data_IF_924959742646
#
_entry.id   IF_924959742646
#
_cell.length_a   1.000
_cell.length_b   1.000
_cell.length_c   1.000
_cell.angle_alpha   90.00
_cell.angle_beta   90.00
_cell.angle_gamma   90.00
#
_symmetry.space_group_name_H-M   'P 1'
#
loop_
_entity.id
_entity.type
_entity.pdbx_description
1 polymer ?
#
# COMPACT_ATOMS: atom_id res chain seq x y z
N UNK A 1 16.60 -19.19 6.33
CA UNK A 1 17.41 -18.29 6.00
C UNK A 1 17.81 -17.67 7.60
N UNK A 2 19.02 -18.21 8.23
CA UNK A 2 19.52 -17.88 9.66
C UNK A 2 19.77 -16.26 8.86
N UNK A 3 18.96 -14.67 8.62
CA UNK A 3 19.96 -13.69 8.07
C UNK A 3 19.83 -13.43 9.83
N UNK A 4 21.04 -12.40 10.04
CA UNK A 4 21.70 -11.55 10.85
C UNK A 4 20.33 -10.43 11.74
N UNK A 5 19.77 -10.57 12.65
CA UNK A 5 18.71 -10.10 12.68
C UNK A 5 19.06 -8.06 12.52
N UNK A 6 19.97 -7.62 13.17
CA UNK A 6 20.16 -5.84 12.38
C UNK A 6 20.68 -6.23 10.59
N UNK A 7 21.25 -7.10 9.99
CA UNK A 7 21.28 -7.46 8.64
C UNK A 7 20.32 -7.37 7.87
N UNK A 8 18.99 -8.11 8.22
CA UNK A 8 17.94 -7.99 7.95
C UNK A 8 16.93 -6.74 7.99
N UNK A 9 17.40 -5.96 9.09
CA UNK A 9 16.05 -4.90 9.60
C UNK A 9 16.97 -3.78 8.65
N UNK A 10 18.02 -3.30 8.34
CA UNK A 10 18.79 -2.66 7.21
C UNK A 10 18.63 -2.92 6.05
N UNK A 11 18.41 -4.12 5.28
CA UNK A 11 17.74 -4.46 4.32
C UNK A 11 16.16 -3.78 3.69
N UNK A 12 15.45 -3.95 4.99
CA UNK A 12 14.11 -3.73 5.05
C UNK A 12 14.01 -2.31 5.24
N UNK A 13 15.17 -1.57 5.88
CA UNK A 13 14.84 -0.24 5.72
C UNK A 13 15.60 0.64 4.29
N UNK A 14 16.44 -0.42 3.61
CA UNK A 14 16.88 0.35 2.22
C UNK A 14 15.25 -0.23 1.08
N UNK A 15 14.77 -1.29 1.22
CA UNK A 15 13.51 -1.52 0.35
C UNK A 15 12.02 -0.64 0.60
N UNK A 16 12.04 -0.22 2.00
CA UNK A 16 11.06 0.70 2.79
C UNK A 16 11.75 1.83 1.57
N UNK A 17 12.84 2.44 1.55
CA UNK A 17 13.05 3.72 1.36
C UNK A 17 12.94 3.76 -0.06
N UNK A 18 13.66 2.51 -0.98
CA UNK A 18 13.14 2.30 -2.40
C UNK A 18 11.53 2.28 -2.94
N UNK A 19 10.89 1.44 -2.19
CA UNK A 19 9.72 1.37 -2.74
C UNK A 19 8.55 2.67 -2.10
N UNK A 20 8.75 3.23 -1.58
CA UNK A 20 8.31 4.64 -1.14
C UNK A 20 8.91 5.86 -2.28
N UNK A 21 9.67 5.66 -3.23
CA UNK A 21 10.04 6.93 -3.99
C UNK A 21 9.13 7.06 -4.91
N UNK A 22 8.84 8.78 -5.16
CA UNK A 22 7.48 9.00 -6.14
C UNK A 22 7.57 8.96 -7.25
N UNK A 23 8.72 8.21 -8.20
CA UNK A 23 8.16 8.07 -9.21
C UNK A 23 7.46 6.63 -9.31
N UNK A 24 7.51 5.65 -8.60
CA UNK A 24 6.09 4.73 -8.02
C UNK A 24 4.89 5.26 -7.87
N UNK A 25 5.07 6.84 -7.28
CA UNK A 25 3.67 6.71 -6.44
C UNK A 25 2.59 7.14 -7.48
N UNK A 26 1.25 6.28 -6.85
CA UNK A 26 0.08 7.14 -7.84
C UNK A 26 -0.90 7.31 -6.31
N UNK A 27 -1.30 8.91 -6.71
CA UNK A 27 -2.32 9.28 -6.10
C UNK A 27 -2.99 9.30 -6.50
N UNK A 28 -4.63 8.74 -5.69
CA UNK A 28 -5.78 8.84 -6.56
C UNK A 28 -6.47 10.13 -5.72
N UNK A 29 -7.00 11.24 -6.84
CA UNK A 29 -8.00 11.75 -6.21
C UNK A 29 -9.27 11.57 -6.44
N UNK A 30 -10.17 11.33 -5.38
CA UNK A 30 -11.58 10.42 -4.75
C UNK A 30 -12.75 11.58 -5.45
N UNK A 31 -13.16 10.92 -6.33
CA UNK A 31 -14.60 11.73 -6.47
C UNK A 31 -15.95 10.60 -6.34
N UNK A 32 -17.15 11.27 -6.23
CA UNK A 32 -18.10 10.42 -6.29
C UNK A 32 -18.80 9.39 -7.28
N UNK A 33 -18.23 8.07 -7.07
CA UNK A 33 -19.09 7.34 -8.21
C UNK A 33 -17.34 6.72 -8.50
N UNK A 34 -16.47 6.72 -8.11
CA UNK A 34 -15.04 6.33 -8.45
C UNK A 34 -15.13 4.84 -8.04
N UNK A 35 -14.38 4.01 -8.96
CA UNK A 35 -14.44 2.43 -8.79
C UNK A 35 -12.23 2.27 -8.54
N UNK A 36 -11.73 2.19 -8.06
CA UNK A 36 -10.35 1.67 -8.26
C UNK A 36 -9.91 0.31 -7.71
N UNK A 37 -9.41 -0.44 -8.74
CA UNK A 37 -9.10 -1.82 -8.77
C UNK A 37 -7.95 -1.24 -8.64
N UNK A 38 -6.92 -2.28 -7.89
CA UNK A 38 -5.79 -2.77 -7.84
C UNK A 38 -5.08 -4.50 -7.37
N UNK A 39 -3.99 -4.67 -7.63
CA UNK A 39 -3.56 -6.15 -7.09
C UNK A 39 -2.61 -5.65 -5.79
N UNK A 40 -3.37 -6.67 -4.69
CA UNK A 40 -2.95 -6.90 -3.85
C UNK A 40 -1.59 -7.21 -3.37
N UNK A 41 -0.85 -8.38 -4.50
CA UNK A 41 0.18 -8.85 -4.79
C UNK A 41 1.51 -8.19 -4.79
N UNK A 42 1.35 -7.04 -6.04
CA UNK A 42 2.36 -6.41 -6.38
C UNK A 42 2.30 -4.98 -6.42
N UNK A 43 1.75 -4.18 -4.97
CA UNK A 43 1.22 -2.67 -5.01
C UNK A 43 0.75 -2.65 -3.47
N UNK A 44 1.47 -1.62 -3.06
CA UNK A 44 1.45 -1.12 -1.65
C UNK A 44 0.31 0.30 -1.68
N UNK A 45 -0.82 0.38 -0.95
CA UNK A 45 -1.66 1.53 -0.65
C UNK A 45 -1.60 1.62 0.53
N UNK A 46 -2.24 3.12 0.95
CA UNK A 46 -2.24 3.91 1.82
C UNK A 46 -3.12 5.32 1.33
N UNK A 47 -3.75 5.38 2.98
CA UNK A 47 -4.51 6.82 3.17
C UNK A 47 -3.75 7.85 3.63
N UNK A 48 -3.78 8.87 2.92
CA UNK A 48 -3.33 10.60 3.96
C UNK A 48 -4.34 10.29 5.40
N UNK A 49 -4.06 10.98 6.44
CA UNK A 49 -5.20 11.62 6.57
C UNK A 49 -6.17 12.43 6.36
N UNK A 50 -7.10 12.33 6.81
CA UNK A 50 -8.37 13.81 6.56
C UNK A 50 -8.87 14.15 8.08
N UNK A 51 -9.47 15.22 8.03
CA UNK A 51 -10.23 15.62 9.21
C UNK A 51 -11.44 14.42 9.60
N UNK A 52 -11.50 14.32 10.92
CA UNK A 52 -12.34 13.88 11.96
C UNK A 52 -13.60 13.93 11.95
N UNK A 53 -14.07 15.23 11.98
CA UNK A 53 -15.14 15.60 11.76
C UNK A 53 -16.06 15.45 10.03
N UNK A 54 -15.22 14.67 8.68
CA UNK A 54 -15.81 14.67 7.82
C UNK A 54 -16.30 13.37 7.49
N UNK A 55 -17.02 13.03 6.83
CA UNK A 55 -17.89 11.50 6.27
C UNK A 55 -17.00 10.73 5.37
N UNK A 56 -16.67 10.04 5.48
CA UNK A 56 -15.84 9.21 4.49
C UNK A 56 -16.81 7.69 4.11
N UNK A 57 -17.48 6.93 2.91
CA UNK A 57 -17.89 6.04 3.31
C UNK A 57 -16.83 5.32 1.62
N UNK A 58 -16.40 3.91 1.77
CA UNK A 58 -15.79 3.56 1.03
C UNK A 58 -16.57 2.24 0.76
N UNK A 59 -17.18 1.36 -0.51
CA UNK A 59 -17.94 0.00 -0.02
C UNK A 59 -16.21 -0.68 -0.65
N UNK A 60 -16.31 -2.15 -0.44
CA UNK A 60 -14.68 -2.65 -0.36
C UNK A 60 -15.33 -4.32 -1.33
N UNK A 61 -14.66 -4.74 -2.62
CA UNK A 61 -15.08 -6.06 -2.67
C UNK A 61 -13.06 -6.55 -2.40
N UNK A 62 -13.03 -7.55 -1.75
CA UNK A 62 -11.56 -8.26 -1.34
C UNK A 62 -12.05 -9.41 -2.56
N UNK A 63 -11.17 -9.70 -3.30
CA UNK A 63 -11.03 -11.02 -3.76
C UNK A 63 -9.90 -12.13 -3.18
N UNK A 64 -9.98 -13.50 -3.29
CA UNK A 64 -9.02 -13.98 -2.69
C UNK A 64 -7.96 -14.35 -3.75
N UNK A 65 -6.88 -14.20 -2.89
CA UNK A 65 -5.77 -14.33 -3.26
C UNK A 65 -5.17 -16.16 -3.42
N UNK A 66 -4.07 -16.53 -4.34
CA UNK A 66 -3.60 -17.47 -4.30
C UNK A 66 -1.94 -17.03 -3.07
N UNK A 67 -0.93 -18.13 -3.07
CA UNK A 67 -0.06 -18.17 -2.53
C UNK A 67 0.84 -17.31 -2.76
N UNK A 68 2.01 -16.81 -2.88
CA UNK A 68 2.53 -16.40 -3.30
C UNK A 68 3.53 -17.03 -3.86
N UNK A 69 4.23 -17.17 -4.81
CA UNK A 69 5.30 -17.91 -5.16
C UNK A 69 6.88 -16.77 -5.24
#
# INVERSE_FOLDING_TARGET
MNYDDQAGSELIAKLREHVLKPEFAYEHNWEAGDIVFWDNQVTLHSRRPFPADQRRLLKRISLAGSRPF
#
